data_IF_649448365611
#
_entry.id   IF_649448365611
#
_cell.length_a   1.000
_cell.length_b   1.000
_cell.length_c   1.000
_cell.angle_alpha   90.00
_cell.angle_beta   90.00
_cell.angle_gamma   90.00
#
_symmetry.space_group_name_H-M   'P 1'
#
loop_
_entity.id
_entity.type
_entity.pdbx_description
1 polymer ?
#
# COMPACT_ATOMS: atom_id res chain seq x y z
N UNK A 1 0.51 12.59 22.69
CA UNK A 1 0.38 11.51 22.67
C UNK A 1 -0.73 10.56 21.37
N UNK A 2 0.08 10.32 20.70
CA UNK A 2 -1.08 9.73 19.32
C UNK A 2 -1.85 8.74 20.32
N UNK A 3 -2.92 8.22 19.58
CA UNK A 3 -3.57 6.59 19.59
C UNK A 3 -2.79 5.75 19.65
N UNK A 4 -1.70 6.09 18.29
CA UNK A 4 -0.73 5.49 18.06
C UNK A 4 0.12 4.77 18.87
N UNK A 5 0.52 5.77 19.90
CA UNK A 5 1.93 5.04 20.49
C UNK A 5 1.43 4.24 21.30
N UNK A 6 0.39 3.56 21.68
CA UNK A 6 -0.11 2.74 22.62
C UNK A 6 0.31 1.12 21.97
N UNK A 7 1.09 0.61 22.51
CA UNK A 7 1.79 -0.99 21.77
C UNK A 7 0.21 -1.83 21.59
N UNK A 8 0.83 -1.92 20.36
CA UNK A 8 -0.62 -2.79 19.71
C UNK A 8 -0.26 -4.29 19.91
N UNK A 9 -1.23 -5.34 20.99
CA UNK A 9 -0.60 -6.64 20.62
C UNK A 9 -1.73 -7.40 19.58
N UNK A 10 -1.14 -8.30 18.73
CA UNK A 10 -2.10 -9.41 17.92
C UNK A 10 -2.19 -10.60 18.11
N UNK A 11 -3.17 -10.75 18.08
CA UNK A 11 -3.04 -12.38 18.10
C UNK A 11 -3.62 -13.47 17.21
N UNK A 12 -2.86 -14.10 16.86
CA UNK A 12 -3.34 -15.28 15.36
C UNK A 12 -3.78 -16.05 16.12
N UNK A 13 -5.39 -16.42 15.45
CA UNK A 13 -5.73 -17.48 16.19
C UNK A 13 -6.50 -18.20 15.62
N UNK A 14 -5.74 -19.63 15.98
CA UNK A 14 -6.35 -21.08 14.73
C UNK A 14 -7.15 -22.10 16.18
N UNK A 15 -7.88 -23.17 15.34
CA UNK A 15 -8.49 -24.00 16.19
C UNK A 15 -7.96 -24.66 17.13
N UNK A 16 -6.63 -25.04 16.99
CA UNK A 16 -5.63 -26.20 17.53
C UNK A 16 -6.04 -27.84 17.17
N UNK A 17 -4.83 -28.36 17.10
CA UNK A 17 -4.97 -29.83 16.80
C UNK A 17 -5.03 -30.62 17.45
N UNK A 18 -4.69 -31.40 17.93
CA UNK A 18 -4.69 -32.81 18.98
C UNK A 18 -3.54 -33.41 18.56
N UNK A 19 -2.84 -32.96 17.08
CA UNK A 19 -0.96 -33.51 16.36
C UNK A 19 -0.62 -32.32 16.58
N UNK A 20 0.37 -32.75 17.96
CA UNK A 20 1.54 -31.42 18.03
C UNK A 20 2.45 -30.95 16.95
N UNK A 21 2.48 -31.74 16.30
CA UNK A 21 2.72 -31.15 14.80
C UNK A 21 1.90 -29.88 13.87
N UNK A 22 1.36 -30.06 13.87
CA UNK A 22 0.16 -28.98 13.31
C UNK A 22 0.43 -27.84 14.43
N UNK A 23 -0.17 -27.74 15.54
CA UNK A 23 0.44 -26.75 16.71
C UNK A 23 1.64 -25.97 16.07
N UNK A 24 2.69 -26.74 16.11
CA UNK A 24 4.20 -25.91 15.97
C UNK A 24 4.20 -25.83 14.61
N UNK A 25 3.67 -26.03 13.21
CA UNK A 25 3.66 -26.11 12.03
C UNK A 25 2.54 -23.87 12.08
N UNK A 26 1.53 -24.31 13.35
CA UNK A 26 1.13 -22.37 12.81
C UNK A 26 1.88 -21.85 14.06
N UNK A 27 2.64 -22.80 15.05
CA UNK A 27 3.50 -21.44 15.76
C UNK A 27 4.30 -20.64 14.92
N UNK A 28 5.46 -20.94 14.60
CA UNK A 28 5.94 -21.31 13.40
C UNK A 28 5.73 -19.96 12.44
N UNK A 29 4.22 -20.51 11.88
CA UNK A 29 4.08 -19.38 10.86
C UNK A 29 3.93 -17.82 11.64
N UNK A 30 2.82 -17.99 12.79
CA UNK A 30 3.36 -16.57 13.45
C UNK A 30 4.26 -16.35 14.47
N UNK A 31 5.10 -16.89 14.31
CA UNK A 31 6.61 -16.49 14.62
C UNK A 31 7.62 -16.01 13.13
N UNK A 32 7.41 -16.54 12.13
CA UNK A 32 7.30 -15.50 10.63
C UNK A 32 7.07 -14.25 11.08
N UNK A 33 5.32 -14.24 11.13
CA UNK A 33 4.78 -12.91 11.06
C UNK A 33 5.19 -12.02 11.78
N UNK A 34 5.61 -12.51 13.66
CA UNK A 34 5.59 -11.41 13.72
C UNK A 34 7.15 -10.59 13.66
N UNK A 35 8.27 -11.30 13.42
CA UNK A 35 9.51 -11.10 12.83
C UNK A 35 9.08 -9.82 12.38
N UNK A 36 8.26 -10.28 10.70
CA UNK A 36 8.07 -8.88 10.20
C UNK A 36 7.39 -7.38 10.69
N UNK A 37 6.45 -7.67 11.89
CA UNK A 37 5.57 -6.99 12.45
C UNK A 37 6.15 -6.02 13.37
N UNK A 38 7.44 -6.21 13.98
CA UNK A 38 7.98 -5.38 15.00
C UNK A 38 7.83 -3.62 14.59
N UNK A 39 7.60 -2.69 15.99
CA UNK A 39 7.86 -3.57 17.31
C UNK A 39 6.34 -4.62 17.72
N UNK A 40 5.12 -4.35 17.01
CA UNK A 40 4.09 -4.95 18.04
C UNK A 40 3.92 -6.69 18.40
N UNK A 41 3.41 -6.75 19.41
CA UNK A 41 3.78 -8.03 19.85
C UNK A 41 2.94 -9.04 19.42
N UNK A 42 3.02 -10.08 18.52
CA UNK A 42 2.51 -11.36 18.18
C UNK A 42 2.37 -12.88 18.41
N UNK A 43 1.33 -13.23 18.67
CA UNK A 43 1.31 -14.02 19.73
C UNK A 43 0.25 -15.17 19.46
N UNK A 44 0.60 -16.60 19.09
CA UNK A 44 -0.65 -17.70 18.39
C UNK A 44 -1.23 -17.79 20.09
N UNK A 45 -2.69 -17.73 19.73
CA UNK A 45 -4.05 -18.36 20.16
C UNK A 45 -4.83 -19.72 19.63
N UNK A 46 -5.12 -20.44 20.71
CA UNK A 46 -5.30 -21.73 20.61
C UNK A 46 -6.72 -21.62 20.59
N UNK A 47 -8.10 -21.54 20.04
CA UNK A 47 -9.75 -21.24 20.52
C UNK A 47 -10.03 -22.75 21.57
N UNK A 48 -9.87 -23.81 21.41
CA UNK A 48 -10.09 -25.01 22.38
C UNK A 48 -9.54 -26.36 22.59
N UNK A 49 -8.65 -26.32 21.64
CA UNK A 49 -7.84 -28.12 21.86
C UNK A 49 -6.19 -27.89 22.75
N UNK A 50 -5.84 -26.68 22.88
CA UNK A 50 -4.48 -26.27 23.18
C UNK A 50 -4.18 -25.47 23.79
N UNK A 51 -3.25 -24.93 24.33
CA UNK A 51 -2.85 -23.63 24.96
C UNK A 51 -1.51 -23.40 24.82
N UNK A 52 -1.51 -21.61 24.80
CA UNK A 52 -2.21 -20.95 25.31
C UNK A 52 -3.50 -20.55 24.22
N UNK A 53 -4.45 -20.22 25.36
CA UNK A 53 -6.09 -20.01 24.58
C UNK A 53 -5.91 -18.12 24.28
N UNK A 54 -7.42 -18.14 23.89
CA UNK A 54 -7.31 -16.46 24.07
C UNK A 54 -7.29 -15.91 25.45
N UNK A 55 -7.98 -16.20 26.29
CA UNK A 55 -7.73 -15.42 27.60
C UNK A 55 -6.35 -15.63 28.26
N UNK A 56 -5.62 -16.43 28.06
CA UNK A 56 -4.31 -16.99 28.75
C UNK A 56 -3.25 -15.81 27.66
N UNK A 57 -3.67 -15.81 26.44
CA UNK A 57 -2.97 -14.88 25.60
C UNK A 57 -2.97 -13.07 26.03
N UNK A 58 -4.26 -12.85 26.39
CA UNK A 58 -4.80 -11.56 26.61
C UNK A 58 -4.24 -11.37 28.02
N UNK A 59 -4.71 -12.41 29.27
CA UNK A 59 -3.86 -11.72 30.08
C UNK A 59 -2.34 -11.76 30.34
N UNK A 60 -1.66 -12.44 29.31
CA UNK A 60 -0.14 -12.41 29.18
C UNK A 60 0.37 -10.85 28.77
N UNK A 61 -0.63 -10.39 27.48
CA UNK A 61 0.03 -9.23 26.63
C UNK A 61 -0.58 -8.02 27.79
N UNK A 62 -1.49 -8.18 28.64
CA UNK A 62 -2.18 -7.20 29.62
C UNK A 62 -0.92 -6.99 30.53
N UNK A 63 -0.85 -7.72 31.49
CA UNK A 63 0.61 -7.96 32.18
C UNK A 63 1.88 -7.09 31.98
N UNK A 64 1.97 -6.77 30.45
CA UNK A 64 3.29 -6.12 29.87
C UNK A 64 2.72 -5.38 29.47
N UNK A 65 1.64 -4.38 29.86
CA UNK A 65 0.95 -3.25 29.88
C UNK A 65 0.17 -2.88 28.20
N UNK A 66 -0.08 -3.88 27.81
CA UNK A 66 -0.92 -3.76 26.01
C UNK A 66 -1.99 -3.81 26.68
N UNK A 67 -2.59 -2.49 26.45
CA UNK A 67 -4.27 -2.04 26.39
C UNK A 67 -5.02 -2.02 25.31
N UNK A 68 -4.54 -2.18 24.09
CA UNK A 68 -5.57 -2.72 22.53
C UNK A 68 -4.59 -3.92 21.91
N UNK A 69 -5.59 -5.08 21.58
CA UNK A 69 -5.49 -6.14 21.12
C UNK A 69 -5.96 -6.59 19.64
N UNK A 70 -5.80 -6.80 19.10
CA UNK A 70 -6.34 -6.88 17.63
C UNK A 70 -6.10 -8.84 17.62
N UNK A 71 -7.31 -9.07 17.21
CA UNK A 71 -7.74 -10.78 17.08
C UNK A 71 -7.81 -10.86 15.18
N UNK A 72 -6.89 -11.77 15.04
CA UNK A 72 -7.09 -12.41 13.35
C UNK A 72 -7.47 -14.02 13.36
N UNK A 73 -8.87 -13.80 13.14
CA UNK A 73 -9.28 -15.84 12.63
C UNK A 73 -8.51 -15.86 11.96
N UNK A 74 -7.55 -17.24 12.25
CA UNK A 74 -6.76 -17.74 10.86
C UNK A 74 -7.53 -19.09 10.49
N UNK A 75 -8.46 -18.49 9.84
CA UNK A 75 -9.66 -19.74 8.97
C UNK A 75 -9.67 -18.77 7.91
N UNK A 76 -9.58 -20.42 6.81
CA UNK A 76 -10.21 -20.18 5.58
C UNK A 76 -11.69 -20.35 5.18
N UNK A 77 -12.78 -20.68 6.31
CA UNK A 77 -13.91 -20.80 5.99
C UNK A 77 -14.57 -21.08 7.53
N UNK A 78 -15.67 -19.76 7.35
CA UNK A 78 -16.32 -19.82 8.63
C UNK A 78 -17.38 -20.89 9.11
N UNK A 79 -16.97 -22.11 10.31
CA UNK A 79 -17.72 -22.79 11.08
C UNK A 79 -18.45 -21.62 11.95
N UNK A 80 -19.88 -22.32 12.56
CA UNK A 80 -20.17 -21.90 14.07
C UNK A 80 -19.26 -21.41 15.07
N UNK A 81 -17.99 -22.08 14.98
CA UNK A 81 -17.41 -21.92 16.14
C UNK A 81 -16.58 -20.80 15.76
N UNK A 82 -16.67 -20.09 14.49
CA UNK A 82 -15.97 -18.76 14.52
C UNK A 82 -17.01 -17.40 14.77
N UNK A 83 -18.32 -17.63 14.23
CA UNK A 83 -19.66 -17.11 14.47
C UNK A 83 -19.87 -16.78 16.06
N UNK A 84 -20.01 -17.65 16.29
CA UNK A 84 -20.81 -17.71 18.05
C UNK A 84 -19.53 -18.10 19.25
N UNK A 85 -18.62 -18.79 18.63
CA UNK A 85 -17.65 -18.95 20.31
C UNK A 85 -16.86 -18.32 20.27
N UNK A 86 -16.30 -17.82 19.33
CA UNK A 86 -14.97 -16.60 19.56
C UNK A 86 -15.41 -15.82 20.02
N UNK A 87 -16.93 -15.05 19.86
CA UNK A 87 -17.64 -13.56 20.48
C UNK A 87 -17.97 -14.19 21.94
N UNK A 88 -17.96 -15.20 22.42
CA UNK A 88 -18.97 -15.41 23.85
C UNK A 88 -17.09 -15.62 24.40
N UNK A 89 -16.36 -16.02 24.13
CA UNK A 89 -15.11 -15.94 24.83
C UNK A 89 -14.53 -14.40 24.61
N UNK A 90 -14.52 -13.51 24.00
CA UNK A 90 -14.20 -12.24 23.84
C UNK A 90 -14.97 -11.26 24.92
N UNK A 91 -16.44 -11.78 25.00
CA UNK A 91 -17.29 -10.87 26.01
C UNK A 91 -16.51 -11.42 27.47
N UNK A 92 -16.58 -12.70 27.61
CA UNK A 92 -15.73 -12.95 28.95
C UNK A 92 -14.39 -12.32 29.36
N UNK A 93 -13.79 -12.40 28.45
CA UNK A 93 -12.60 -11.12 28.07
C UNK A 93 -12.77 -9.86 28.38
N UNK A 94 -13.50 -9.59 28.21
CA UNK A 94 -14.02 -7.59 28.26
C UNK A 94 -14.14 -7.79 29.50
N UNK A 95 -14.91 -8.35 30.23
CA UNK A 95 -14.94 -8.36 31.77
C UNK A 95 -14.16 -8.62 32.39
N UNK A 96 -13.27 -9.61 32.11
CA UNK A 96 -11.92 -9.64 33.02
C UNK A 96 -10.84 -8.91 32.97
N UNK A 97 -11.35 -8.46 32.16
CA UNK A 97 -9.80 -7.07 31.41
C UNK A 97 -10.54 -6.06 30.78
N UNK A 98 -11.43 -5.03 31.74
CA UNK A 98 -11.99 -3.89 31.26
C UNK A 98 -11.00 -3.03 30.12
N UNK A 99 -9.68 -2.74 31.08
CA UNK A 99 -8.84 -1.68 30.68
C UNK A 99 -7.81 -1.88 29.20
N UNK A 100 -8.55 -3.13 28.47
CA UNK A 100 -7.82 -3.62 27.34
C UNK A 100 -9.35 -3.53 26.37
N UNK A 101 -8.51 -2.54 25.40
CA UNK A 101 -9.50 -3.38 23.86
C UNK A 101 -9.07 -4.61 23.07
N UNK A 102 -10.38 -5.22 22.56
CA UNK A 102 -10.14 -6.02 22.18
C UNK A 102 -10.79 -5.65 20.90
N UNK A 103 -10.31 -5.76 19.59
CA UNK A 103 -10.98 -5.72 18.37
C UNK A 103 -10.70 -7.08 17.58
N UNK A 104 -11.88 -7.27 16.99
CA UNK A 104 -11.47 -8.48 15.73
C UNK A 104 -11.50 -8.19 14.33
N UNK A 105 -10.69 -8.44 13.77
CA UNK A 105 -10.61 -8.26 12.31
C UNK A 105 -11.18 -9.52 11.41
N UNK A 106 -11.64 -9.09 9.84
CA UNK A 106 -12.10 -10.16 9.38
C UNK A 106 -11.10 -11.28 9.65
N UNK A 107 -11.56 -12.90 9.30
CA UNK A 107 -11.34 -13.72 8.73
C UNK A 107 -10.80 -13.72 7.09
N UNK A 108 -9.61 -14.84 6.94
CA UNK A 108 -9.43 -14.86 5.61
C UNK A 108 -10.65 -15.55 4.57
N UNK A 109 -11.51 -16.03 5.01
CA UNK A 109 -12.72 -16.14 4.39
C UNK A 109 -12.68 -15.22 2.97
N UNK A 110 -12.58 -15.98 1.66
CA UNK A 110 -12.72 -14.94 0.30
C UNK A 110 -11.71 -13.71 0.21
N UNK A 111 -10.74 -14.45 1.07
CA UNK A 111 -9.81 -13.31 0.49
C UNK A 111 -9.27 -13.35 -1.25
N UNK A 112 -9.46 -12.19 -2.01
CA UNK A 112 -8.89 -12.67 -3.28
C UNK A 112 -7.52 -13.11 -3.19
N UNK A 113 -6.57 -12.54 -2.54
CA UNK A 113 -4.79 -12.64 -2.76
C UNK A 113 -4.91 -14.47 -2.14
N UNK A 114 -6.12 -15.28 -1.28
CA UNK A 114 -5.59 -16.65 -2.06
C UNK A 114 -6.31 -17.50 -2.92
N UNK A 115 -7.81 -16.82 -3.55
CA UNK A 115 -8.05 -16.92 -4.78
C UNK A 115 -6.73 -17.00 -6.28
N UNK A 116 -6.47 -16.13 -6.29
CA UNK A 116 -4.97 -15.86 -6.69
C UNK A 116 -3.75 -16.44 -6.48
N UNK A 117 -3.36 -17.28 -5.32
CA UNK A 117 -2.67 -18.13 -5.08
C UNK A 117 -2.97 -19.30 -5.54
N UNK A 118 -4.35 -19.72 -5.53
CA UNK A 118 -4.58 -20.94 -5.97
C UNK A 118 -4.74 -21.17 -7.55
N UNK A 119 -4.76 -19.76 -8.19
CA UNK A 119 -4.66 -19.90 -9.45
C UNK A 119 -2.48 -19.66 -10.13
N UNK A 120 -2.50 -19.17 -9.34
CA UNK A 120 -1.21 -19.48 -9.79
C UNK A 120 -0.14 -20.49 -9.70
N UNK A 121 -0.88 -21.27 -8.49
CA UNK A 121 -0.45 -22.43 -8.31
C UNK A 121 -1.06 -23.39 -9.36
N UNK A 122 -2.03 -23.37 -9.48
CA UNK A 122 -2.79 -24.26 -10.42
C UNK A 122 -2.87 -24.10 -12.39
N UNK A 123 -2.17 -23.19 -12.99
CA UNK A 123 -2.12 -22.69 -13.39
C UNK A 123 -1.27 -23.34 -14.81
N UNK A 124 -0.24 -23.69 -14.48
CA UNK A 124 0.47 -24.79 -15.01
C UNK A 124 0.01 -26.24 -15.55
N UNK A 125 -1.11 -26.48 -14.66
CA UNK A 125 -1.78 -27.70 -15.29
C UNK A 125 -3.17 -27.37 -15.89
N UNK A 126 -3.62 -26.45 -15.43
CA UNK A 126 -5.09 -25.84 -16.39
C UNK A 126 -5.02 -26.23 -17.76
N UNK A 127 -4.22 -26.03 -19.01
CA UNK A 127 -3.83 -25.99 -19.83
C UNK A 127 -3.98 -24.73 -20.54
N UNK A 128 -3.33 -24.49 -21.91
CA UNK A 128 -3.66 -23.17 -22.41
C UNK A 128 -4.60 -23.35 -23.47
N UNK A 129 -5.73 -22.51 -23.33
CA UNK A 129 -6.92 -22.57 -24.44
C UNK A 129 -7.07 -21.04 -24.93
N UNK A 130 -6.08 -20.37 -25.10
CA UNK A 130 -5.93 -18.80 -25.02
C UNK A 130 -4.92 -18.60 -26.43
N UNK A 131 -5.99 -18.27 -27.85
CA UNK A 131 -5.04 -17.33 -28.88
C UNK A 131 -4.68 -16.43 -28.83
N UNK A 132 -3.56 -15.97 -28.20
CA UNK A 132 -2.31 -14.95 -28.36
C UNK A 132 -2.97 -14.23 -28.93
N UNK A 133 -3.31 -12.56 -28.73
CA UNK A 133 -3.53 -11.57 -30.06
C UNK A 133 -1.88 -10.94 -29.85
N UNK A 134 -1.45 -10.64 -31.49
CA UNK A 134 -0.21 -10.48 -31.66
C UNK A 134 0.14 -9.14 -31.80
N UNK A 135 -1.08 -8.14 -32.04
CA UNK A 135 -1.36 -6.68 -32.29
C UNK A 135 -1.70 -6.14 -30.78
N UNK A 136 -0.72 -5.07 -30.21
CA UNK A 136 -0.25 -3.98 -29.01
C UNK A 136 -1.47 -3.97 -28.79
N UNK A 137 -2.53 -3.12 -29.49
CA UNK A 137 -3.76 -2.66 -29.03
C UNK A 137 -4.43 -3.88 -28.69
N UNK A 138 -4.71 -4.75 -29.35
CA UNK A 138 -5.50 -6.15 -28.93
C UNK A 138 -4.89 -6.56 -27.77
N UNK A 139 -3.77 -6.52 -27.64
CA UNK A 139 -3.08 -7.56 -26.13
C UNK A 139 -3.73 -6.11 -24.73
N UNK A 140 -3.52 -4.79 -25.09
CA UNK A 140 -3.93 -3.81 -24.55
C UNK A 140 -5.14 -4.09 -24.09
N UNK A 141 -6.37 -4.13 -24.86
CA UNK A 141 -7.59 -4.12 -24.62
C UNK A 141 -8.08 -5.75 -24.02
N UNK A 142 -7.57 -7.09 -24.37
CA UNK A 142 -7.38 -8.22 -23.94
C UNK A 142 -7.06 -7.95 -22.36
N UNK A 143 -6.12 -6.98 -21.78
CA UNK A 143 -5.33 -6.95 -20.70
C UNK A 143 -6.40 -5.84 -19.71
N UNK A 144 -7.25 -4.98 -20.47
CA UNK A 144 -7.93 -4.27 -19.89
C UNK A 144 -9.56 -5.39 -19.92
N UNK A 145 -9.66 -5.78 -20.54
CA UNK A 145 -10.95 -6.67 -19.96
C UNK A 145 -10.64 -7.46 -19.27
N UNK A 146 -9.64 -8.17 -18.80
CA UNK A 146 -9.18 -9.82 -18.08
C UNK A 146 -9.22 -8.53 -16.47
N UNK A 147 -8.71 -7.52 -16.23
CA UNK A 147 -8.39 -6.49 -15.12
C UNK A 147 -10.22 -6.01 -14.87
N UNK A 148 -11.20 -5.65 -16.12
CA UNK A 148 -12.63 -5.24 -15.29
C UNK A 148 -12.93 -6.98 -14.82
N UNK A 149 -12.96 -8.04 -15.31
CA UNK A 149 -13.33 -9.25 -14.35
C UNK A 149 -12.99 -9.21 -13.51
N UNK A 150 -11.57 -9.09 -13.05
CA UNK A 150 -11.18 -9.38 -11.49
C UNK A 150 -11.28 -8.55 -11.23
N UNK A 151 -11.86 -7.53 -11.03
CA UNK A 151 -12.21 -6.09 -10.55
C UNK A 151 -13.55 -6.32 -10.26
N UNK A 152 -14.56 -6.91 -10.30
CA UNK A 152 -15.69 -6.71 -10.77
C UNK A 152 -16.58 -6.24 -9.39
N UNK A 153 -16.41 -7.35 -8.77
CA UNK A 153 -16.93 -7.08 -7.25
C UNK A 153 -15.98 -5.33 -6.20
N UNK A 154 -15.40 -4.98 -7.26
CA UNK A 154 -14.52 -3.22 -6.71
C UNK A 154 -15.39 -2.06 -6.91
N UNK A 155 -16.06 -1.96 -6.05
CA UNK A 155 -16.82 -0.72 -6.71
C UNK A 155 -16.29 0.66 -6.12
N UNK A 156 -15.47 1.78 -6.91
CA UNK A 156 -15.21 2.94 -7.14
C UNK A 156 -16.30 3.78 -6.83
N UNK A 157 -16.40 4.79 -5.46
CA UNK A 157 -16.87 5.76 -5.91
C UNK A 157 -17.23 6.92 -6.73
N UNK A 158 -15.47 6.92 -7.26
CA UNK A 158 -15.18 7.97 -8.34
C UNK A 158 -14.55 7.42 -9.50
N UNK A 159 -15.36 7.88 -10.86
CA UNK A 159 -15.36 6.78 -11.94
C UNK A 159 -13.83 7.71 -12.63
N UNK A 160 -13.37 8.73 -11.83
CA UNK A 160 -11.65 9.30 -12.36
C UNK A 160 -10.39 8.46 -11.75
N UNK A 161 -10.66 8.35 -10.30
CA UNK A 161 -10.14 7.63 -9.80
C UNK A 161 -9.77 6.31 -10.09
N UNK A 162 -11.01 5.78 -10.81
CA UNK A 162 -11.23 4.07 -11.08
C UNK A 162 -9.99 3.92 -12.36
N UNK A 163 -9.53 4.65 -13.67
CA UNK A 163 -9.37 4.53 -14.33
C UNK A 163 -7.52 4.79 -13.97
N UNK A 164 -7.21 5.62 -13.08
CA UNK A 164 -5.95 5.72 -12.08
C UNK A 164 -5.38 3.81 -11.97
N UNK A 165 -6.32 3.34 -11.21
CA UNK A 165 -6.24 2.16 -10.40
C UNK A 165 -6.26 1.11 -11.14
N UNK A 166 -7.31 0.69 -12.48
CA UNK A 166 -6.49 0.11 -13.45
C UNK A 166 -5.44 0.34 -14.52
N UNK A 167 -5.03 1.35 -14.61
CA UNK A 167 -3.98 1.44 -15.25
C UNK A 167 -2.54 1.18 -14.46
N UNK A 168 -2.54 1.34 -13.01
CA UNK A 168 -1.69 0.99 -12.32
C UNK A 168 -1.58 -0.32 -12.14
N UNK A 169 -2.34 -1.01 -11.90
CA UNK A 169 -3.08 -2.42 -11.72
C UNK A 169 -2.69 -3.02 -13.01
N UNK A 170 -3.07 -2.49 -14.37
CA UNK A 170 -2.13 -3.29 -16.07
C UNK A 170 -0.70 -2.67 -15.96
N UNK A 171 -0.31 -1.74 -15.31
CA UNK A 171 1.46 -1.74 -15.50
C UNK A 171 2.27 -2.54 -14.43
N UNK A 172 1.67 -3.43 -13.46
CA UNK A 172 2.35 -3.97 -12.43
C UNK A 172 1.39 -5.28 -12.10
N UNK A 173 0.71 -5.77 -12.92
CA UNK A 173 -0.23 -6.86 -12.96
C UNK A 173 -0.32 -7.26 -11.22
N UNK A 174 -0.74 -6.59 -10.17
CA UNK A 174 -0.97 -6.53 -9.21
C UNK A 174 -2.72 -5.52 -8.70
N UNK A 175 -3.42 -6.65 -8.75
CA UNK A 175 -4.91 -6.71 -8.10
C UNK A 175 -5.02 -5.87 -6.66
N UNK A 176 -3.84 -6.04 -6.24
CA UNK A 176 -3.89 -5.22 -4.54
C UNK A 176 -4.26 -3.86 -4.64
N UNK A 177 -3.37 -3.17 -5.70
CA UNK A 177 -4.20 -1.54 -5.70
C UNK A 177 -4.91 -1.30 -6.13
N UNK A 178 -6.29 -2.53 -6.15
CA UNK A 178 -7.72 -2.02 -5.72
C UNK A 178 -8.12 -1.53 -4.85
N UNK A 179 -7.35 -1.84 -3.81
CA UNK A 179 -7.66 -2.17 -1.99
C UNK A 179 -6.63 -1.41 -1.27
N UNK A 180 -4.91 -0.89 -2.07
CA UNK A 180 -4.58 -0.62 -1.15
C UNK A 180 -4.12 0.70 -1.68
N UNK A 181 -4.43 1.23 -2.65
CA UNK A 181 -4.33 2.79 -3.55
C UNK A 181 -5.34 3.78 -2.57
N UNK A 182 -4.81 4.93 -2.75
CA UNK A 182 -5.91 6.28 -1.60
C UNK A 182 -5.43 6.98 -2.55
N UNK A 183 -6.21 7.55 -2.86
CA UNK A 183 -6.04 9.02 -3.90
C UNK A 183 -7.04 9.96 -3.22
N UNK A 184 -6.48 11.34 -3.06
CA UNK A 184 -6.85 12.26 -2.19
C UNK A 184 -8.40 12.83 -3.26
N UNK A 185 -9.25 13.06 -2.21
CA UNK A 185 -10.66 13.66 -3.68
C UNK A 185 -10.39 14.59 -4.64
N UNK A 186 -9.27 15.15 -4.49
CA UNK A 186 -8.50 16.98 -5.18
C UNK A 186 -7.69 16.08 -6.23
N UNK A 187 -6.97 15.00 -6.12
CA UNK A 187 -6.27 14.73 -7.07
C UNK A 187 -6.02 14.51 -8.21
N UNK A 188 -7.37 13.97 -9.15
CA UNK A 188 -7.08 14.28 -10.32
C UNK A 188 -7.48 15.58 -10.58
N UNK A 189 -8.61 16.24 -10.10
CA UNK A 189 -8.59 17.43 -10.71
C UNK A 189 -7.58 18.79 -10.59
N UNK A 190 -6.57 18.82 -9.63
CA UNK A 190 -5.18 19.69 -9.01
C UNK A 190 -4.40 18.76 -10.39
N UNK A 191 -4.23 17.32 -10.71
CA UNK A 191 -3.35 16.81 -11.48
C UNK A 191 -3.24 17.53 -12.97
N UNK A 192 -4.62 17.04 -13.41
CA UNK A 192 -5.13 17.76 -14.57
C UNK A 192 -5.10 19.67 -14.52
N UNK A 193 -5.28 19.98 -13.95
CA UNK A 193 -5.02 21.36 -13.78
C UNK A 193 -3.92 21.97 -14.01
N UNK A 194 -2.77 21.54 -12.81
CA UNK A 194 -1.57 21.75 -13.25
C UNK A 194 -0.76 21.38 -14.48
N UNK A 195 -1.23 20.18 -15.14
CA UNK A 195 -0.28 19.68 -16.28
C UNK A 195 -0.74 20.59 -17.45
N UNK A 196 -2.25 21.43 -17.07
CA UNK A 196 -2.42 21.83 -18.19
C UNK A 196 -2.10 23.86 -17.89
N UNK A 197 -1.21 23.87 -16.88
CA UNK A 197 -1.05 25.13 -16.67
C UNK A 197 0.60 25.18 -17.17
N UNK A 198 1.02 24.11 -17.29
CA UNK A 198 2.56 24.07 -18.04
C UNK A 198 2.91 23.35 -16.66
N UNK A 199 2.78 23.12 -15.81
CA UNK A 199 3.77 22.67 -14.45
C UNK A 199 4.58 21.52 -14.98
N UNK A 200 6.00 21.87 -14.19
CA UNK A 200 6.72 20.69 -14.23
C UNK A 200 6.22 19.39 -13.31
N UNK A 201 6.80 18.30 -14.33
CA UNK A 201 6.80 17.15 -12.96
C UNK A 201 8.17 16.70 -12.72
N UNK A 202 8.23 16.76 -11.43
CA UNK A 202 9.39 16.75 -10.21
C UNK A 202 9.27 15.14 -10.48
N UNK A 203 10.49 14.37 -10.53
CA UNK A 203 10.70 12.76 -10.66
C UNK A 203 12.11 12.39 -9.72
N UNK A 204 11.67 10.77 -8.75
CA UNK A 204 13.18 10.64 -8.09
C UNK A 204 14.03 9.75 -8.74
N UNK A 205 13.25 8.98 -9.66
CA UNK A 205 14.61 8.31 -10.60
C UNK A 205 14.43 8.43 -12.09
N UNK A 206 15.33 7.97 -12.83
CA UNK A 206 15.19 8.12 -14.39
C UNK A 206 14.29 6.81 -14.97
N UNK A 207 14.01 5.68 -14.34
CA UNK A 207 13.26 4.61 -15.26
C UNK A 207 11.72 5.34 -14.62
N UNK A 208 11.66 6.37 -13.30
CA UNK A 208 10.31 7.02 -13.74
C UNK A 208 9.87 7.56 -14.57
N UNK A 209 10.81 8.87 -14.98
CA UNK A 209 11.11 9.47 -16.10
C UNK A 209 10.83 8.64 -17.64
N UNK A 210 11.53 7.78 -17.57
CA UNK A 210 11.32 7.26 -18.85
C UNK A 210 9.96 6.53 -19.11
N UNK A 211 9.31 5.92 -18.23
CA UNK A 211 7.57 5.72 -17.95
C UNK A 211 6.34 6.44 -18.05
N UNK A 212 7.29 7.91 -18.33
CA UNK A 212 6.11 8.72 -18.91
C UNK A 212 6.31 9.54 -20.17
N UNK A 213 5.77 8.27 -21.02
CA UNK A 213 5.99 8.44 -22.19
C UNK A 213 5.08 9.66 -23.01
N UNK A 214 3.72 9.97 -22.65
CA UNK A 214 2.90 10.89 -22.96
C UNK A 214 2.58 12.23 -22.77
N UNK A 215 3.47 12.79 -22.08
CA UNK A 215 3.62 13.78 -20.99
C UNK A 215 3.92 14.87 -22.18
N UNK A 216 3.97 15.93 -21.93
CA UNK A 216 3.94 17.18 -22.97
C UNK A 216 5.16 18.06 -21.97
N UNK A 217 4.57 18.04 -21.13
CA UNK A 217 5.09 19.03 -19.83
C UNK A 217 6.50 18.77 -19.45
N UNK A 218 7.63 20.01 -19.10
CA UNK A 218 8.98 19.52 -18.83
C UNK A 218 9.03 18.37 -17.24
N UNK A 219 9.84 17.37 -17.77
CA UNK A 219 10.03 16.27 -17.08
C UNK A 219 11.53 16.24 -16.25
N UNK A 220 11.72 16.81 -14.71
CA UNK A 220 12.71 16.61 -14.24
C UNK A 220 13.13 15.73 -13.07
N UNK A 221 14.09 14.98 -13.69
CA UNK A 221 15.00 14.15 -12.58
C UNK A 221 16.64 14.69 -12.24
N UNK A 222 16.96 14.94 -11.07
CA UNK A 222 18.25 14.98 -11.05
C UNK A 222 19.05 14.74 -10.11
N UNK A 223 18.58 13.18 -10.29
CA UNK A 223 19.58 12.22 -9.78
C UNK A 223 20.93 11.52 -9.83
N UNK A 224 20.89 11.83 -11.37
CA UNK A 224 22.23 11.41 -11.88
C UNK A 224 23.14 12.90 -12.08
N UNK A 225 22.53 14.44 -11.63
CA UNK A 225 23.16 15.46 -12.14
C UNK A 225 24.50 15.52 -11.02
N UNK A 226 25.78 15.76 -11.56
CA UNK A 226 27.15 16.23 -10.59
C UNK A 226 26.62 16.98 -10.08
N UNK A 227 25.98 17.93 -9.18
CA UNK A 227 25.54 18.98 -8.39
C UNK A 227 25.02 18.23 -7.33
N UNK A 228 23.83 17.14 -7.68
CA UNK A 228 22.80 16.65 -6.83
C UNK A 228 24.44 15.46 -5.99
N UNK A 229 25.17 15.18 -6.77
CA UNK A 229 25.88 13.65 -6.13
C UNK A 229 26.71 14.51 -5.01
N UNK A 230 27.60 15.89 -5.18
CA UNK A 230 27.84 16.79 -4.44
C UNK A 230 27.30 17.39 -2.98
N UNK A 231 25.90 17.18 -2.95
CA UNK A 231 24.86 17.75 -2.35
C UNK A 231 24.74 16.54 -1.47
N UNK A 232 24.29 15.20 -1.86
CA UNK A 232 24.15 13.94 -1.14
C UNK A 232 25.10 13.85 -0.47
N UNK A 233 26.36 14.00 -0.48
CA UNK A 233 27.67 13.75 0.15
C UNK A 233 27.61 14.96 1.40
N UNK A 234 27.34 16.43 0.88
CA UNK A 234 27.62 17.14 1.82
C UNK A 234 26.46 17.16 3.52
N UNK A 235 25.10 16.90 2.70
CA UNK A 235 24.31 16.57 3.46
C UNK A 235 24.19 15.21 3.84
N UNK A 236 24.97 14.08 4.04
CA UNK A 236 24.59 12.87 4.33
C UNK A 236 23.65 12.39 3.51
N UNK A 237 23.24 12.35 3.06
CA UNK A 237 21.42 11.85 2.31
C UNK A 237 22.18 10.98 1.66
N UNK A 238 20.87 10.55 0.90
CA UNK A 238 20.39 9.76 -0.42
C UNK A 238 20.87 10.97 -1.51
N UNK A 239 20.80 9.97 -2.60
CA UNK A 239 21.20 11.16 -3.84
C UNK A 239 19.81 12.07 -4.45
N UNK A 240 18.55 10.19 -4.27
CA UNK A 240 16.87 10.85 -4.60
C UNK A 240 16.57 12.14 -3.54
N UNK A 241 17.18 11.78 -2.18
CA UNK A 241 16.83 13.37 -1.29
C UNK A 241 17.02 14.02 -1.79
N UNK A 242 18.45 14.20 -1.95
CA UNK A 242 19.01 15.40 -2.17
C UNK A 242 18.69 15.68 -4.06
N UNK A 243 18.11 15.43 -4.58
CA UNK A 243 17.54 15.82 -5.71
C UNK A 243 16.35 16.28 -5.74
N UNK A 244 15.60 16.18 -4.22
CA UNK A 244 14.39 16.62 -4.16
C UNK A 244 14.77 18.14 -3.21
N UNK A 245 15.55 18.56 -2.56
CA UNK A 245 16.36 19.35 -2.02
C UNK A 245 16.70 20.32 -3.72
N UNK A 246 17.62 19.83 -4.56
CA UNK A 246 18.27 20.65 -5.63
C UNK A 246 16.88 21.18 -6.44
N UNK A 247 15.65 20.40 -6.66
CA UNK A 247 14.54 20.65 -7.31
C UNK A 247 13.36 21.69 -6.43
N UNK A 248 13.55 21.64 -5.25
CA UNK A 248 12.55 22.61 -4.66
C UNK A 248 12.75 24.22 -5.23
N UNK A 249 13.10 24.88 -5.49
CA UNK A 249 12.97 25.83 -6.34
C UNK A 249 11.34 25.76 -7.29
N UNK A 250 11.68 24.47 -7.86
CA UNK A 250 11.04 24.08 -9.01
C UNK A 250 9.67 23.39 -8.78
N UNK A 251 9.21 23.43 -7.10
CA UNK A 251 8.35 22.67 -6.14
C UNK A 251 6.85 23.43 -6.54
N UNK A 252 6.81 24.56 -5.93
CA UNK A 252 5.26 25.35 -6.36
C UNK A 252 4.68 25.25 -7.26
N UNK A 253 3.82 24.78 -7.00
CA UNK A 253 2.12 24.30 -8.19
C UNK A 253 2.90 22.80 -8.99
N UNK A 254 4.28 22.30 -8.65
CA UNK A 254 4.30 20.88 -9.76
C UNK A 254 3.85 20.45 -8.91
N UNK A 255 3.69 18.68 -10.16
CA UNK A 255 3.33 17.57 -9.69
C UNK A 255 4.52 17.03 -9.31
N UNK A 256 4.96 16.28 -8.38
CA UNK A 256 6.07 15.28 -7.62
C UNK A 256 5.69 13.93 -7.64
N UNK A 257 6.64 13.23 -8.48
CA UNK A 257 6.30 11.44 -8.62
C UNK A 257 7.42 10.82 -8.31
N UNK A 258 7.24 10.29 -7.14
CA UNK A 258 7.92 9.25 -6.88
C UNK A 258 7.69 8.35 -6.45
N UNK A 259 8.71 7.41 -7.35
CA UNK A 259 7.97 5.53 -7.97
C UNK A 259 9.32 5.11 -6.90
N UNK A 260 10.74 5.17 -6.82
CA UNK A 260 11.33 4.42 -6.19
C UNK A 260 12.00 4.86 -4.71
N UNK A 261 12.65 5.82 -4.10
CA UNK A 261 13.05 6.07 -3.16
C UNK A 261 12.13 6.98 -1.81
N UNK A 262 12.40 6.05 -1.06
CA UNK A 262 11.20 6.56 0.46
C UNK A 262 12.20 7.95 0.54
N UNK A 263 13.48 7.85 0.87
CA UNK A 263 13.60 9.48 1.26
C UNK A 263 13.68 10.40 0.06
N UNK A 264 13.41 10.19 -1.13
CA UNK A 264 12.92 11.51 -1.97
C UNK A 264 11.08 12.20 -1.41
N UNK A 265 10.46 10.88 -0.87
CA UNK A 265 9.42 11.54 -0.17
C UNK A 265 9.21 11.81 0.97
N UNK A 266 10.14 11.43 2.01
CA UNK A 266 9.97 12.04 3.42
C UNK A 266 11.08 13.53 3.08
N UNK A 267 11.96 13.42 2.02
CA UNK A 267 12.43 15.09 1.58
C UNK A 267 10.98 16.04 1.37
N UNK A 268 10.00 15.54 0.54
CA UNK A 268 9.25 16.82 -0.33
C UNK A 268 8.56 17.07 0.92
N UNK A 269 8.11 15.56 1.77
CA UNK A 269 7.34 16.26 3.32
C UNK A 269 8.00 17.42 4.09
N UNK A 270 9.57 17.13 3.88
CA UNK A 270 10.45 17.66 4.58
C UNK A 270 10.37 19.55 4.55
N UNK A 271 10.47 19.52 3.19
CA UNK A 271 10.53 20.59 1.86
C UNK A 271 9.50 21.41 2.39
N UNK A 272 8.01 20.77 2.06
CA UNK A 272 6.64 21.54 2.53
C UNK A 272 5.97 22.14 3.61
N UNK A 273 6.54 21.47 4.65
CA UNK A 273 6.62 21.91 6.14
C UNK A 273 6.65 23.72 6.02
N UNK A 274 5.88 24.04 7.45
CA UNK A 274 6.16 25.31 8.22
C UNK A 274 6.18 26.60 7.18
N UNK A 275 5.04 26.28 6.07
CA UNK A 275 5.26 27.35 4.87
C UNK A 275 6.21 27.38 3.96
N UNK A 276 6.63 25.98 3.66
CA UNK A 276 7.22 25.57 2.29
C UNK A 276 6.60 25.95 1.43
N UNK A 277 7.45 25.78 -0.24
CA UNK A 277 6.58 25.34 -1.44
C UNK A 277 5.72 24.35 -1.62
N UNK A 278 4.68 24.58 -2.13
CA UNK A 278 3.54 23.48 -2.08
C UNK A 278 2.99 23.09 -3.53
N UNK A 279 3.80 21.45 -3.83
CA UNK A 279 2.92 20.86 -5.31
C UNK A 279 1.69 20.99 -5.14
N UNK A 280 1.29 21.06 -6.41
CA UNK A 280 -0.25 20.87 -6.67
C UNK A 280 -0.93 19.25 -6.37
N UNK A 281 0.11 18.18 -6.47
CA UNK A 281 -0.23 16.91 -6.11
C UNK A 281 0.93 16.48 -6.20
N UNK A 282 0.93 15.10 -5.10
CA UNK A 282 2.21 14.13 -4.73
C UNK A 282 1.95 12.76 -5.20
N UNK A 283 1.97 12.09 -6.35
CA UNK A 283 2.58 10.49 -6.36
C UNK A 283 3.27 10.07 -6.06
N UNK A 284 3.08 9.88 -4.95
CA UNK A 284 4.02 9.16 -3.19
C UNK A 284 3.82 7.50 -3.11
N UNK A 285 4.41 6.54 -4.45
CA UNK A 285 4.40 5.02 -4.64
C UNK A 285 5.75 4.78 -4.70
N UNK A 286 6.41 5.01 -3.70
CA UNK A 286 7.85 4.45 -3.66
C UNK A 286 7.74 2.98 -3.03
N UNK A 287 8.55 2.37 -3.51
CA UNK A 287 8.40 0.86 -3.10
C UNK A 287 9.71 1.00 -2.18
N UNK A 288 9.72 -0.68 -1.54
CA UNK A 288 10.61 -0.84 -0.51
C UNK A 288 10.44 -1.47 0.95
N UNK A 289 11.25 -2.37 1.43
CA UNK A 289 10.76 -2.91 2.46
C UNK A 289 11.30 -1.67 4.14
N UNK A 290 11.86 -0.95 3.70
CA UNK A 290 12.56 0.02 4.62
C UNK A 290 12.64 1.34 3.92
N UNK A 291 11.41 2.09 5.23
CA UNK A 291 10.96 3.56 5.34
C UNK A 291 9.90 3.51 4.10
N UNK A 292 9.60 3.06 3.30
CA UNK A 292 8.36 2.78 1.78
C UNK A 292 7.16 3.33 2.66
N UNK A 293 6.66 1.91 3.84
CA UNK A 293 5.32 2.41 4.01
C UNK A 293 5.15 3.30 5.27
N UNK A 294 6.33 3.81 5.67
CA UNK A 294 6.59 4.93 6.65
C UNK A 294 6.53 6.49 6.12
N UNK A 295 6.88 6.57 4.53
CA UNK A 295 7.12 7.62 3.82
C UNK A 295 5.10 7.99 3.39
N UNK A 296 4.68 6.63 2.89
CA UNK A 296 3.26 6.87 2.35
C UNK A 296 2.84 7.43 3.71
N UNK A 297 2.65 6.77 4.49
CA UNK A 297 1.96 6.69 5.49
C UNK A 297 1.84 8.23 6.06
N UNK A 298 2.92 8.74 6.02
CA UNK A 298 2.95 10.35 6.83
C UNK A 298 2.80 11.42 5.51
N UNK A 299 2.68 10.80 4.16
CA UNK A 299 2.28 11.55 3.23
C UNK A 299 0.28 11.34 2.82
N UNK A 300 -0.05 10.32 4.04
CA UNK A 300 -2.03 9.74 3.87
C UNK A 300 -2.17 10.85 4.76
N UNK A 301 -0.95 11.23 6.36
CA UNK A 301 -1.44 12.10 7.30
C UNK A 301 -0.75 13.50 7.18
N UNK A 302 -0.91 13.81 5.83
CA UNK A 302 0.25 15.40 5.47
C UNK A 302 -1.25 15.88 4.99
N UNK A 303 -1.55 17.72 4.65
CA UNK A 303 -2.39 18.29 4.30
C UNK A 303 -2.20 18.34 2.92
N UNK A 304 -0.92 17.48 2.03
CA UNK A 304 -0.85 17.76 0.74
C UNK A 304 -2.07 17.01 -0.23
N UNK A 305 -2.06 17.60 -1.15
CA UNK A 305 -2.52 16.32 -2.22
C UNK A 305 -2.10 15.33 -2.91
N UNK A 306 -2.26 14.19 -2.91
CA UNK A 306 -1.76 13.05 -3.08
C UNK A 306 -2.92 11.76 -3.92
N UNK A 307 -1.51 10.96 -4.48
CA UNK A 307 -2.00 9.44 -5.13
C UNK A 307 -1.02 8.92 -4.34
N UNK A 308 -1.38 7.85 -3.41
CA UNK A 308 -0.13 6.76 -2.47
C UNK A 308 -1.14 5.29 -2.25
N UNK A 309 -0.56 4.82 -1.19
CA UNK A 309 -1.35 3.21 -0.90
C UNK A 309 -0.60 2.95 0.09
N UNK A 310 -1.27 1.94 0.93
CA UNK A 310 -1.02 1.72 2.37
C UNK A 310 0.10 0.64 2.96
N UNK A 311 0.83 0.21 2.13
CA UNK A 311 1.40 -1.42 1.51
C UNK A 311 3.22 -0.93 1.41
N UNK A 312 4.18 -1.96 1.08
CA UNK A 312 5.46 -1.49 0.81
C UNK A 312 5.38 -1.66 -0.51
N UNK A 313 4.33 -2.04 -1.27
CA UNK A 313 4.05 -2.04 -2.90
C UNK A 313 3.95 -0.81 -3.52
N UNK A 314 4.58 -0.72 -4.56
CA UNK A 314 4.78 0.69 -5.65
C UNK A 314 5.46 0.63 -6.71
N UNK A 315 6.37 1.43 -6.79
CA UNK A 315 7.26 1.43 -8.27
C UNK A 315 7.02 2.64 -9.35
N UNK A 316 8.12 3.22 -10.12
CA UNK A 316 8.35 3.74 -11.25
C UNK A 316 7.09 3.12 -12.05
N UNK A 317 6.88 1.87 -12.36
CA UNK A 317 5.54 1.68 -13.53
C UNK A 317 4.27 2.00 -12.63
N UNK A 318 4.60 2.06 -11.28
CA UNK A 318 2.91 2.42 -10.71
C UNK A 318 2.79 3.72 -10.83
N UNK A 319 3.80 4.43 -10.07
CA UNK A 319 4.24 5.85 -10.72
C UNK A 319 4.06 7.00 -11.97
N UNK A 320 4.53 5.97 -12.73
CA UNK A 320 4.16 6.38 -14.33
C UNK A 320 2.91 6.41 -14.71
N UNK A 321 2.58 5.24 -14.42
CA UNK A 321 0.99 5.04 -14.81
C UNK A 321 -0.15 5.56 -14.11
N UNK A 322 -0.03 6.23 -13.04
CA UNK A 322 -0.45 7.30 -12.58
C UNK A 322 -0.38 8.57 -13.05
N UNK A 323 0.53 8.78 -13.02
CA UNK A 323 0.70 10.31 -13.87
C UNK A 323 0.62 10.34 -15.60
N UNK A 324 0.76 9.39 -16.00
CA UNK A 324 0.44 8.98 -17.75
C UNK A 324 -0.96 8.97 -17.44
N UNK A 325 -1.85 9.05 -16.83
CA UNK A 325 -3.71 9.05 -16.92
C UNK A 325 -3.98 10.23 -16.28
N UNK A 326 -3.01 10.80 -15.60
CA UNK A 326 -3.31 12.51 -15.81
C UNK A 326 -3.54 12.86 -17.13
N UNK A 327 -1.96 12.97 -17.29
CA UNK A 327 -2.00 13.37 -18.29
C UNK A 327 -2.68 13.05 -19.91
N UNK A 328 -3.23 12.07 -20.17
CA UNK A 328 -4.31 11.56 -20.92
C UNK A 328 -5.73 12.30 -20.49
N UNK A 329 -5.85 12.81 -19.56
CA UNK A 329 -7.29 13.14 -18.95
C UNK A 329 -7.10 14.39 -19.58
N UNK A 330 -5.93 15.07 -18.84
CA UNK A 330 -5.82 16.85 -19.09
C UNK A 330 -5.51 16.75 -21.22
N UNK A 331 -5.33 16.29 -21.65
CA UNK A 331 -5.37 16.05 -23.00
C UNK A 331 -6.92 15.68 -23.60
N UNK A 332 -7.52 15.09 -22.99
CA UNK A 332 -9.04 14.56 -23.29
C UNK A 332 -9.65 16.10 -22.61
N UNK A 333 -9.60 16.77 -22.43
CA UNK A 333 -10.15 17.92 -21.29
C UNK A 333 -9.66 19.39 -22.27
N UNK A 334 -8.20 19.29 -22.67
CA UNK A 334 -7.99 20.25 -23.64
C UNK A 334 -6.71 19.90 -24.71
N UNK A 335 -7.17 19.39 -25.68
CA UNK A 335 -6.18 18.77 -26.94
C UNK A 335 -4.80 20.08 -27.03
N UNK A 336 -5.14 21.09 -26.64
CA UNK A 336 -3.58 22.22 -26.33
C UNK A 336 -3.16 22.03 -25.66
N UNK A 337 -3.09 21.07 -24.23
CA UNK A 337 -2.16 20.74 -23.64
C UNK A 337 -1.70 19.72 -23.66
#
# INVERSE_FOLDING_TARGET
MSVMDRPIGILIISHGSPRAEANRGFEALVARVASRLQPADVLPAFFSIVRPDIPDQVAAMASRGVRRILLLPYFLYSGQHVTVDIPALLDQCRNQFPDVALEVLPNLENDPVLEDLLVERLAPWAGEDEVFPQEGAAIEQQSYRIIQQQLADWASSQPDADQIVRRVIHATADLSFARTLRIHPQAVSRGIEALADGQPILCDVNMLKAGMTKIRNEILCAIDWPEVAALARADQSTRAAAAMTHLAPRLEGAIVAIGNAPTALWRILDLTRNGGPRPALVVGLPIGFVGAQQSKRALLESDLCYITNTNHRGGSPAAAAAVNVLALMAHERNPDV
#
